data_IF_638744777379
#
_entry.id   IF_638744777379
#
_cell.length_a   1.000
_cell.length_b   1.000
_cell.length_c   1.000
_cell.angle_alpha   90.00
_cell.angle_beta   90.00
_cell.angle_gamma   90.00
#
_symmetry.space_group_name_H-M   'P 1'
#
loop_
_entity.id
_entity.type
_entity.pdbx_description
1 polymer ?
#
# COMPACT_ATOMS: atom_id res chain seq x y z
N UNK A 1 4.10 -40.04 10.66
CA UNK A 1 3.56 -39.35 9.54
C UNK A 1 2.64 -38.14 10.11
N UNK A 2 3.60 -36.99 10.71
CA UNK A 2 3.01 -35.78 10.68
C UNK A 2 2.79 -34.64 9.40
N UNK A 3 2.38 -34.12 9.02
CA UNK A 3 2.06 -33.50 7.58
C UNK A 3 3.01 -32.16 7.61
N UNK A 4 3.77 -32.55 6.47
CA UNK A 4 4.54 -30.77 6.14
C UNK A 4 3.27 -29.34 5.98
N UNK A 5 4.51 -28.72 6.39
CA UNK A 5 3.37 -27.56 7.01
C UNK A 5 3.72 -26.02 5.96
N UNK A 6 3.10 -26.12 4.71
CA UNK A 6 3.05 -26.06 3.19
C UNK A 6 3.71 -23.87 3.76
N UNK A 7 4.94 -23.22 2.87
CA UNK A 7 5.14 -22.41 3.24
C UNK A 7 4.42 -21.09 3.15
N UNK A 8 4.34 -19.79 3.98
CA UNK A 8 3.25 -18.81 4.32
C UNK A 8 4.37 -17.83 3.70
N UNK A 9 3.66 -17.37 2.49
CA UNK A 9 3.95 -16.10 1.71
C UNK A 9 3.50 -15.05 2.49
N UNK A 10 4.58 -14.37 3.04
CA UNK A 10 4.28 -13.73 4.50
C UNK A 10 4.69 -12.33 3.49
N UNK A 11 3.78 -11.44 2.51
CA UNK A 11 3.75 -10.50 2.63
C UNK A 11 2.40 -9.47 2.89
N UNK A 12 2.43 -9.59 3.96
CA UNK A 12 1.88 -8.46 4.61
C UNK A 12 2.34 -8.17 5.92
N UNK A 13 2.20 -6.81 6.35
CA UNK A 13 3.33 -6.42 7.89
C UNK A 13 2.24 -8.02 8.98
N UNK A 14 3.29 -8.52 10.00
CA UNK A 14 3.13 -9.30 10.97
C UNK A 14 1.87 -8.49 11.36
N UNK A 15 0.84 -9.32 11.25
CA UNK A 15 -0.59 -9.12 12.25
C UNK A 15 -0.08 -10.62 13.66
N UNK A 16 0.18 -9.91 14.59
CA UNK A 16 0.27 -10.27 15.53
C UNK A 16 -0.62 -11.72 16.30
N UNK A 17 -0.07 -12.92 15.97
CA UNK A 17 -0.93 -14.02 15.69
C UNK A 17 -1.98 -14.36 17.04
N UNK A 18 -2.22 -13.56 17.51
CA UNK A 18 -3.74 -12.94 18.66
C UNK A 18 -4.13 -11.76 18.62
N UNK A 19 -5.13 -11.99 17.77
CA UNK A 19 -5.75 -10.37 17.51
C UNK A 19 -6.63 -10.86 18.80
N UNK A 20 -6.57 -10.52 20.07
CA UNK A 20 -7.61 -10.58 21.14
C UNK A 20 -8.76 -10.10 21.17
N UNK A 21 -9.24 -8.13 20.81
CA UNK A 21 -9.48 -7.78 20.61
C UNK A 21 -10.94 -7.84 19.03
N UNK A 22 -9.99 -8.69 18.11
CA UNK A 22 -10.77 -9.30 16.86
C UNK A 22 -11.39 -8.01 15.96
N UNK A 23 -10.41 -6.89 16.23
CA UNK A 23 -10.74 -5.55 15.60
C UNK A 23 -9.30 -5.85 14.91
N UNK A 24 -9.25 -5.27 13.41
CA UNK A 24 -8.48 -4.97 12.46
C UNK A 24 -8.35 -3.59 11.97
N UNK A 25 -7.06 -2.92 12.48
CA UNK A 25 -6.45 -1.73 11.85
C UNK A 25 -6.08 -1.52 10.64
N UNK A 26 -5.99 -0.93 10.08
CA UNK A 26 -5.36 -0.80 8.53
C UNK A 26 -5.31 0.67 8.27
N UNK A 27 -4.19 1.25 7.31
CA UNK A 27 -4.03 2.58 7.38
C UNK A 27 -5.25 3.86 7.14
N UNK A 28 -6.44 2.89 6.26
CA UNK A 28 -7.54 3.46 6.34
C UNK A 28 -8.63 3.63 7.59
N UNK A 29 -8.58 2.89 8.28
CA UNK A 29 -9.15 2.85 9.55
C UNK A 29 -9.35 1.28 9.87
N UNK A 30 -10.19 0.78 10.96
CA UNK A 30 -11.16 -0.37 11.49
C UNK A 30 -11.96 -0.94 10.25
N UNK A 31 -11.75 -2.20 9.51
CA UNK A 31 -12.13 -2.65 8.95
C UNK A 31 -12.69 -3.95 9.44
N UNK A 32 -12.73 -4.16 10.76
CA UNK A 32 -13.81 -4.96 11.19
C UNK A 32 -13.89 -4.60 13.20
N UNK A 33 -14.62 -4.20 13.52
CA UNK A 33 -14.82 -3.44 14.84
C UNK A 33 -15.50 -4.79 15.67
N UNK A 34 -14.83 -5.12 17.18
CA UNK A 34 -15.08 -5.81 17.92
C UNK A 34 -16.47 -6.48 18.37
N UNK A 35 -16.92 -4.90 18.24
CA UNK A 35 -18.61 -4.94 18.84
C UNK A 35 -19.44 -5.33 17.78
N UNK A 36 -19.05 -5.67 16.93
CA UNK A 36 -20.17 -5.81 16.05
C UNK A 36 -20.49 -4.43 15.27
N UNK A 37 -20.12 -3.46 15.83
CA UNK A 37 -20.37 -2.28 14.45
C UNK A 37 -20.18 -2.20 13.05
N UNK A 38 -20.90 -1.39 12.20
CA UNK A 38 -20.58 -1.09 11.35
C UNK A 38 -19.08 -0.62 11.07
N UNK A 39 -18.23 -1.43 10.04
CA UNK A 39 -16.84 -0.36 9.85
C UNK A 39 -16.66 0.39 9.29
N UNK A 40 -15.62 1.28 9.52
CA UNK A 40 -15.36 2.72 9.28
C UNK A 40 -16.21 3.08 7.61
N UNK A 41 -16.62 4.24 7.56
CA UNK A 41 -17.83 4.75 6.39
C UNK A 41 -16.71 4.72 4.99
N UNK A 42 -15.62 4.91 5.58
CA UNK A 42 -13.92 5.16 4.33
C UNK A 42 -14.44 3.63 3.81
N UNK A 43 -14.79 3.09 4.08
CA UNK A 43 -14.87 1.62 3.35
C UNK A 43 -15.83 1.57 2.69
N UNK A 44 -16.03 1.54 0.98
CA UNK A 44 -17.08 1.04 0.70
C UNK A 44 -17.64 0.07 0.50
N UNK A 45 -18.77 -0.67 0.96
CA UNK A 45 -19.81 -1.80 1.10
C UNK A 45 -18.92 -3.49 0.60
N UNK A 46 -18.14 -3.48 -0.16
CA UNK A 46 -17.46 -4.51 -1.18
C UNK A 46 -16.22 -5.08 0.16
N UNK A 47 -15.49 -3.77 0.90
CA UNK A 47 -14.05 -3.71 1.22
C UNK A 47 -14.90 -3.46 2.69
N UNK A 48 -15.49 -4.44 3.56
CA UNK A 48 -15.59 -4.02 4.45
C UNK A 48 -15.70 -5.60 5.43
N UNK A 49 -15.94 -5.73 6.69
CA UNK A 49 -15.93 -7.07 7.29
C UNK A 49 -14.88 -8.30 7.11
N UNK A 50 -13.84 -8.05 6.50
CA UNK A 50 -13.28 -8.73 6.06
C UNK A 50 -12.06 -9.01 7.31
N UNK A 51 -11.61 -10.47 7.08
CA UNK A 51 -11.50 -10.93 8.39
C UNK A 51 -9.86 -11.99 7.82
N UNK A 52 -10.12 -12.11 6.74
CA UNK A 52 -8.52 -12.39 5.99
C UNK A 52 -7.74 -12.07 5.66
N UNK A 53 -6.65 -12.33 6.00
CA UNK A 53 -5.01 -11.36 5.31
C UNK A 53 -5.59 -11.03 3.94
N UNK A 54 -5.46 -11.93 2.91
CA UNK A 54 -5.32 -11.87 1.60
C UNK A 54 -6.94 -10.78 1.35
N UNK A 55 -8.22 -10.93 1.82
CA UNK A 55 -9.36 -10.32 1.33
C UNK A 55 -8.98 -8.95 2.17
N UNK A 56 -8.36 -8.36 3.11
CA UNK A 56 -8.06 -7.24 3.73
C UNK A 56 -7.37 -6.70 2.68
N UNK A 57 -5.70 -7.18 2.31
CA UNK A 57 -5.05 -6.71 1.00
C UNK A 57 -5.48 -6.01 -0.60
N UNK A 58 -6.34 -7.47 -0.83
CA UNK A 58 -6.71 -6.94 -2.02
C UNK A 58 -7.72 -5.73 -1.72
N UNK A 59 -8.60 -5.67 -0.56
CA UNK A 59 -9.37 -4.67 -0.54
C UNK A 59 -8.93 -3.54 -0.22
N UNK A 60 -7.42 -3.10 0.34
CA UNK A 60 -6.73 -1.80 0.63
C UNK A 60 -5.64 -1.91 -1.00
N UNK A 61 -5.72 -2.85 -1.73
CA UNK A 61 -5.14 -2.27 -2.73
C UNK A 61 -6.15 -1.76 -4.01
N UNK A 62 -7.50 -2.42 -3.72
CA UNK A 62 -8.40 -1.98 -4.65
C UNK A 62 -9.06 -0.47 -4.38
N UNK A 63 -8.53 0.23 -3.24
CA UNK A 63 -8.88 1.26 -2.79
C UNK A 63 -7.59 2.33 -2.98
N UNK A 64 -6.82 1.78 -2.66
CA UNK A 64 -5.17 2.54 -3.37
C UNK A 64 -5.84 2.85 -5.04
N UNK A 65 -6.13 1.63 -5.80
CA UNK A 65 -6.40 1.77 -7.06
C UNK A 65 -7.71 3.22 -7.45
N UNK A 66 -8.40 2.97 -6.34
CA UNK A 66 -8.88 4.23 -6.72
C UNK A 66 -8.72 5.18 -6.44
N UNK A 67 -8.22 5.12 -5.42
CA UNK A 67 -7.43 6.78 -4.95
C UNK A 67 -6.76 7.48 -5.98
N UNK A 68 -5.38 6.70 -6.69
CA UNK A 68 -4.55 7.10 -7.54
C UNK A 68 -5.51 7.10 -9.05
N UNK A 69 -6.22 6.77 -9.41
CA UNK A 69 -7.33 6.75 -10.60
C UNK A 69 -8.03 8.45 -10.40
N UNK A 70 -8.39 8.45 -9.37
CA UNK A 70 -8.94 9.90 -9.02
C UNK A 70 -8.34 11.31 -8.92
N UNK A 71 -7.34 10.77 -8.80
CA UNK A 71 -6.21 11.77 -8.39
C UNK A 71 -5.53 12.23 -9.93
N UNK A 72 -5.47 11.32 -11.20
CA UNK A 72 -4.94 11.16 -11.51
C UNK A 72 -6.10 11.88 -12.96
N UNK A 73 -7.40 11.61 -12.62
CA UNK A 73 -8.45 12.36 -13.42
C UNK A 73 -8.45 13.58 -12.88
N UNK A 74 -8.40 14.06 -12.04
CA UNK A 74 -8.48 15.41 -11.51
C UNK A 74 -6.83 16.39 -11.90
N UNK A 75 -6.01 15.55 -12.44
CA UNK A 75 -4.77 16.15 -13.32
C UNK A 75 -3.88 16.32 -12.43
N UNK A 76 -3.76 15.55 -11.25
CA UNK A 76 -2.59 15.56 -9.88
C UNK A 76 -1.36 14.21 -10.54
N UNK A 77 0.01 15.00 -10.81
CA UNK A 77 0.58 14.07 -10.62
C UNK A 77 0.92 13.13 -9.74
N UNK A 78 1.18 11.70 -9.54
CA UNK A 78 1.36 11.16 -8.79
C UNK A 78 2.55 10.41 -8.75
N UNK A 79 3.46 10.51 -7.52
CA UNK A 79 5.19 9.63 -7.78
C UNK A 79 4.45 8.67 -6.35
N UNK A 80 5.23 7.67 -6.79
CA UNK A 80 5.63 6.67 -5.48
C UNK A 80 7.09 6.43 -5.18
N UNK A 81 6.93 6.04 -3.89
CA UNK A 81 8.32 5.04 -3.46
C UNK A 81 7.98 4.10 -2.81
N UNK A 82 7.98 2.53 -3.46
CA UNK A 82 8.28 1.71 -2.71
C UNK A 82 9.65 1.31 -1.79
N UNK A 83 9.55 1.61 -0.31
CA UNK A 83 10.70 1.21 0.40
C UNK A 83 11.00 -0.13 0.50
N UNK A 84 11.50 -0.69 0.17
CA UNK A 84 12.09 -2.31 0.22
C UNK A 84 13.22 -2.79 0.95
N UNK A 85 13.36 -3.02 1.41
CA UNK A 85 14.78 -3.55 2.53
C UNK A 85 14.63 -5.13 2.12
N UNK A 86 16.27 -5.60 1.90
CA UNK A 86 16.56 -7.06 2.17
C UNK A 86 15.80 -7.93 3.16
N UNK A 87 15.64 -7.11 4.03
CA UNK A 87 14.78 -7.70 5.96
C UNK A 87 13.61 -7.28 5.61
N UNK A 88 12.79 -6.82 4.76
CA UNK A 88 11.23 -6.21 4.62
C UNK A 88 11.50 -6.30 3.30
N UNK A 89 10.93 -7.12 2.52
CA UNK A 89 11.11 -7.00 0.86
C UNK A 89 9.30 -6.85 0.79
N UNK A 90 9.22 -5.65 -0.32
CA UNK A 90 8.16 -5.84 -1.10
C UNK A 90 7.69 -6.41 -1.95
N UNK A 91 6.63 -7.36 -2.08
CA UNK A 91 6.35 -8.47 -3.34
C UNK A 91 6.06 -7.86 -4.71
N UNK A 92 5.98 -8.77 -5.47
CA UNK A 92 5.76 -8.56 -6.79
C UNK A 92 4.95 -7.64 -6.91
N UNK A 93 3.72 -7.93 -6.25
CA UNK A 93 2.00 -7.46 -6.19
C UNK A 93 2.06 -6.06 -5.75
N UNK A 94 3.18 -5.48 -4.61
CA UNK A 94 2.82 -4.06 -4.10
C UNK A 94 4.32 -3.31 -5.08
N UNK A 95 5.15 -4.13 -5.95
CA UNK A 95 5.70 -3.56 -6.78
C UNK A 95 5.09 -2.76 -7.90
N UNK A 96 4.45 -3.58 -8.28
CA UNK A 96 3.46 -3.56 -9.45
C UNK A 96 2.67 -2.22 -9.07
N UNK A 97 1.75 -2.41 -8.13
CA UNK A 97 0.92 -1.85 -7.68
C UNK A 97 0.80 -0.34 -7.67
N UNK A 98 2.04 -0.31 -6.50
CA UNK A 98 3.36 1.26 -7.15
C UNK A 98 3.74 1.84 -8.34
N UNK A 99 3.93 0.95 -8.99
CA UNK A 99 4.42 1.27 -10.24
C UNK A 99 3.27 1.85 -11.54
N UNK A 100 1.96 1.31 -10.96
CA UNK A 100 0.69 1.37 -11.56
C UNK A 100 0.02 2.76 -10.94
N UNK A 101 -0.02 3.09 -9.89
CA UNK A 101 -0.30 4.18 -9.19
C UNK A 101 0.57 5.50 -9.93
N UNK A 102 1.75 5.27 -10.10
CA UNK A 102 2.60 6.25 -10.66
C UNK A 102 2.29 6.82 -12.55
N UNK A 103 2.20 8.29 -12.04
CA UNK A 103 1.63 8.88 -13.33
C UNK A 103 2.31 8.64 -14.50
N UNK A 104 3.67 8.24 -14.41
CA UNK A 104 4.48 7.99 -15.61
C UNK A 104 5.70 6.68 -15.08
N UNK A 105 6.19 6.42 -15.77
CA UNK A 105 7.46 5.06 -15.34
C UNK A 105 8.14 5.77 -14.25
N UNK A 106 8.50 7.04 -15.18
CA UNK A 106 9.55 8.11 -14.72
C UNK A 106 9.46 8.50 -12.85
N UNK A 107 8.39 8.35 -12.46
CA UNK A 107 7.23 8.61 -11.13
C UNK A 107 7.67 7.81 -10.35
N UNK A 108 7.53 6.29 -10.65
CA UNK A 108 7.97 5.11 -9.76
C UNK A 108 9.21 4.85 -9.29
N UNK A 109 9.78 5.11 -8.30
CA UNK A 109 10.41 4.84 -7.23
C UNK A 109 10.63 3.39 -6.74
N UNK A 110 12.47 2.81 -6.39
CA UNK A 110 12.08 1.62 -5.27
C UNK A 110 13.36 2.51 -4.78
N UNK A 111 13.48 1.91 -3.57
CA UNK A 111 14.68 2.32 -2.60
C UNK A 111 14.69 1.62 -1.62
N UNK A 112 15.84 0.76 -1.60
CA UNK A 112 16.33 -0.63 -0.81
C UNK A 112 16.89 -0.19 0.27
N UNK A 113 17.45 1.47 1.06
CA UNK A 113 17.83 1.59 1.66
C UNK A 113 17.80 3.41 1.88
N UNK A 114 18.25 3.77 3.07
CA UNK A 114 18.25 5.10 3.49
C UNK A 114 18.66 5.89 2.33
N UNK A 115 19.98 5.95 1.84
CA UNK A 115 20.69 6.56 0.63
C UNK A 115 19.90 6.98 -0.80
N UNK A 116 19.46 5.64 -0.98
CA UNK A 116 18.48 5.29 -2.28
C UNK A 116 17.22 6.32 -2.04
N UNK A 117 16.75 6.22 -1.03
CA UNK A 117 15.24 6.71 -0.36
C UNK A 117 15.30 8.44 -0.58
N UNK A 118 16.74 8.53 -0.02
CA UNK A 118 17.10 10.53 -0.05
C UNK A 118 17.34 11.01 -1.46
N UNK A 119 17.86 10.07 -2.52
CA UNK A 119 17.77 10.21 -3.84
C UNK A 119 16.67 10.32 -4.43
N UNK A 120 16.02 9.46 -4.37
CA UNK A 120 14.22 9.32 -4.95
C UNK A 120 13.29 10.62 -4.63
N UNK A 121 13.44 11.07 -3.30
CA UNK A 121 13.13 12.50 -3.06
C UNK A 121 13.63 13.65 -3.48
N UNK A 122 15.18 13.91 -3.22
CA UNK A 122 15.92 14.59 -4.23
C UNK A 122 15.63 14.84 -5.80
N UNK A 123 15.33 13.67 -6.86
CA UNK A 123 14.55 13.42 -7.76
C UNK A 123 13.86 13.76 -8.06
N UNK A 124 12.41 13.60 -7.15
CA UNK A 124 11.20 14.17 -6.98
C UNK A 124 11.27 16.01 -7.26
N UNK A 125 11.98 16.58 -6.16
CA UNK A 125 11.69 17.68 -5.50
C UNK A 125 12.31 18.47 -7.12
N UNK A 126 13.14 18.01 -7.80
CA UNK A 126 14.09 18.57 -8.96
C UNK A 126 13.42 18.46 -9.98
N UNK A 127 12.18 17.31 -10.35
CA UNK A 127 11.20 17.08 -11.23
C UNK A 127 10.02 18.05 -10.93
N UNK A 128 9.51 18.43 -9.87
CA UNK A 128 8.50 19.51 -9.24
C UNK A 128 8.88 21.02 -9.43
N UNK A 129 10.04 21.13 -9.43
CA UNK A 129 11.05 22.79 -8.74
C UNK A 129 11.29 22.84 -10.34
N UNK A 130 11.63 22.26 -11.77
CA UNK A 130 11.69 22.44 -13.03
C UNK A 130 10.29 23.28 -13.59
N UNK A 131 9.53 22.15 -13.40
CA UNK A 131 7.80 22.55 -13.29
C UNK A 131 7.64 24.17 -13.25
N UNK A 132 8.24 24.56 -11.78
CA UNK A 132 7.98 25.87 -11.02
C UNK A 132 8.40 27.18 -11.97
N UNK A 133 9.80 26.61 -12.45
CA UNK A 133 10.50 27.48 -12.87
C UNK A 133 10.22 28.25 -14.56
N UNK A 134 10.11 27.31 -15.56
CA UNK A 134 9.46 27.15 -16.21
C UNK A 134 7.65 27.53 -16.63
N UNK A 135 7.85 28.66 -16.59
CA UNK A 135 6.43 29.54 -16.21
C UNK A 135 6.60 31.02 -16.38
#
# INVERSE_FOLDING_TARGET
MTADSPARIQHAPPIPDKNYNKSVYTSIGYIVNTDGSNPSSRFPPTNQDLTTPINIRNALDALTTQAYTNAKAAGISVYTIGFSTPSDSIDDKGLSLLSNCASSSSQAFVANDANTLISAFNQIAKSVGSLRLTR
#
